data_IF_631369459339
#
_entry.id   IF_631369459339
#
_cell.length_a   1.000
_cell.length_b   1.000
_cell.length_c   1.000
_cell.angle_alpha   90.00
_cell.angle_beta   90.00
_cell.angle_gamma   90.00
#
_symmetry.space_group_name_H-M   'P 1'
#
loop_
_entity.id
_entity.type
_entity.pdbx_description
1 polymer ?
#
# COMPACT_ATOMS: atom_id res chain seq x y z
N UNK A 1 -0.19 6.85 -31.41
CA UNK A 1 -0.44 7.81 -30.56
C UNK A 1 0.87 7.75 -29.33
N UNK A 2 1.24 8.63 -29.41
CA UNK A 2 2.71 8.60 -27.98
C UNK A 2 1.83 8.60 -26.18
N UNK A 3 1.90 8.04 -25.22
CA UNK A 3 0.68 8.49 -24.20
C UNK A 3 2.30 8.34 -23.02
N UNK A 4 2.49 9.30 -22.14
CA UNK A 4 3.21 9.53 -21.16
C UNK A 4 2.89 9.74 -20.31
N UNK A 5 1.45 9.25 -20.12
CA UNK A 5 0.98 9.54 -18.33
C UNK A 5 0.85 8.17 -17.64
N UNK A 6 1.29 6.83 -17.88
CA UNK A 6 1.42 5.75 -17.15
C UNK A 6 1.62 6.00 -15.55
N UNK A 7 2.26 7.17 -15.03
CA UNK A 7 2.10 7.33 -13.66
C UNK A 7 1.00 7.80 -13.02
N UNK A 8 -0.25 8.45 -13.88
CA UNK A 8 -1.67 8.24 -13.82
C UNK A 8 -2.51 6.98 -13.59
N UNK A 9 -2.16 6.87 -14.97
CA UNK A 9 -2.94 4.93 -14.93
C UNK A 9 -2.27 4.63 -16.51
N UNK A 10 -2.10 2.98 -16.17
CA UNK A 10 -1.85 2.45 -17.54
C UNK A 10 -3.09 2.33 -18.86
N UNK A 11 -2.29 2.93 -19.92
CA UNK A 11 -3.19 3.18 -20.93
C UNK A 11 -3.81 2.04 -21.31
N UNK A 12 -2.61 1.49 -21.76
CA UNK A 12 -3.23 0.22 -22.82
C UNK A 12 -2.60 -1.10 -21.71
N UNK A 13 -3.74 -1.98 -21.74
CA UNK A 13 -4.06 -3.36 -20.90
C UNK A 13 -3.40 -4.63 -21.96
N UNK A 14 -2.65 -5.71 -21.24
CA UNK A 14 -2.57 -6.77 -21.87
C UNK A 14 -4.27 -7.36 -22.18
N UNK A 15 -4.19 -7.98 -23.33
CA UNK A 15 -5.78 -8.51 -23.83
C UNK A 15 -5.90 -9.67 -23.02
N UNK A 16 -5.50 -10.48 -21.97
CA UNK A 16 -5.73 -11.09 -21.05
C UNK A 16 -6.61 -10.94 -19.93
N UNK A 17 -6.61 -9.63 -19.49
CA UNK A 17 -7.14 -8.65 -18.72
C UNK A 17 -8.00 -7.92 -18.93
N UNK A 18 -8.11 -7.71 -20.46
CA UNK A 18 -9.54 -7.23 -20.79
C UNK A 18 -10.59 -8.79 -20.89
N UNK A 19 -10.01 -9.85 -21.66
CA UNK A 19 -10.57 -11.23 -21.33
C UNK A 19 -10.92 -11.63 -19.88
N UNK A 20 -10.44 -11.40 -18.79
CA UNK A 20 -10.79 -11.59 -17.89
C UNK A 20 -11.70 -10.99 -17.05
N UNK A 21 -11.95 -9.70 -16.92
CA UNK A 21 -12.78 -9.07 -16.83
C UNK A 21 -14.20 -9.15 -17.42
N UNK A 22 -14.00 -9.60 -18.57
CA UNK A 22 -15.18 -9.84 -19.26
C UNK A 22 -16.10 -11.38 -18.89
N UNK A 23 -14.98 -12.27 -18.47
CA UNK A 23 -15.32 -13.59 -18.48
C UNK A 23 -15.63 -13.50 -16.90
N UNK A 24 -15.63 -12.67 -15.91
CA UNK A 24 -15.92 -12.34 -14.36
C UNK A 24 -17.32 -11.97 -14.97
N UNK A 25 -17.55 -10.94 -15.67
CA UNK A 25 -19.39 -10.51 -16.06
C UNK A 25 -20.17 -11.27 -15.90
N UNK A 26 -19.16 -12.62 -17.18
CA UNK A 26 -20.46 -13.56 -17.63
C UNK A 26 -20.98 -14.40 -16.70
N UNK A 27 -19.80 -14.83 -15.50
CA UNK A 27 -20.13 -15.86 -15.23
C UNK A 27 -19.99 -16.19 -13.44
N UNK A 28 -19.29 -14.91 -12.88
CA UNK A 28 -18.82 -15.02 -11.38
C UNK A 28 -20.70 -14.31 -10.45
N UNK A 29 -20.30 -14.99 -9.36
CA UNK A 29 -21.82 -14.40 -9.05
C UNK A 29 -21.35 -13.64 -7.38
N UNK A 30 -22.30 -13.51 -6.73
CA UNK A 30 -21.51 -12.89 -5.45
C UNK A 30 -20.82 -13.71 -4.68
N UNK A 31 -19.50 -13.63 -4.12
CA UNK A 31 -18.69 -14.13 -3.79
C UNK A 31 -18.86 -14.47 -2.71
N UNK A 32 -19.11 -15.37 -2.16
CA UNK A 32 -18.98 -15.85 0.36
C UNK A 32 -20.43 -16.16 0.57
N UNK A 33 -21.61 -16.04 0.01
CA UNK A 33 -23.08 -16.42 -0.06
C UNK A 33 -23.44 -17.05 -0.83
N UNK A 34 -23.48 -18.69 -0.56
CA UNK A 34 -23.97 -19.60 -1.43
C UNK A 34 -23.06 -20.09 -2.04
N UNK A 35 -23.99 -21.84 -2.36
CA UNK A 35 -23.16 -22.71 -2.92
C UNK A 35 -23.40 -23.59 -3.80
N UNK A 36 -24.25 -22.40 -4.82
CA UNK A 36 -24.17 -22.56 -6.30
C UNK A 36 -23.04 -21.98 -7.35
N UNK A 37 -22.82 -23.17 -8.34
CA UNK A 37 -21.49 -22.94 -8.97
C UNK A 37 -20.75 -21.00 -9.49
N UNK A 38 -21.90 -20.46 -9.94
CA UNK A 38 -21.57 -19.27 -9.89
C UNK A 38 -20.43 -18.16 -8.51
N UNK A 39 -21.06 -18.52 -7.58
CA UNK A 39 -20.82 -17.97 -6.06
C UNK A 39 -19.52 -18.80 -5.66
N UNK A 40 -19.02 -20.11 -6.20
CA UNK A 40 -18.13 -21.13 -5.69
C UNK A 40 -17.12 -20.06 -6.87
N UNK A 41 -17.55 -19.84 -7.99
CA UNK A 41 -16.29 -20.11 -9.00
C UNK A 41 -15.70 -17.99 -9.02
N UNK A 42 -16.68 -17.21 -8.58
CA UNK A 42 -16.22 -15.70 -7.83
C UNK A 42 -15.41 -16.05 -6.75
N UNK A 43 -15.83 -16.87 -5.82
CA UNK A 43 -14.98 -17.17 -4.32
C UNK A 43 -13.48 -17.18 -5.14
N UNK A 44 -13.24 -18.60 -5.85
CA UNK A 44 -11.96 -18.87 -6.27
C UNK A 44 -11.11 -18.39 -7.13
N UNK A 45 -12.09 -17.14 -8.30
CA UNK A 45 -11.22 -15.69 -8.67
C UNK A 45 -10.78 -14.99 -7.57
N UNK A 46 -11.71 -14.50 -6.46
CA UNK A 46 -10.93 -13.91 -5.82
C UNK A 46 -9.80 -14.06 -4.79
N UNK A 47 -9.91 -15.52 -4.36
CA UNK A 47 -8.59 -16.62 -3.73
C UNK A 47 -7.35 -16.50 -4.87
N UNK A 48 -7.48 -16.85 -6.20
CA UNK A 48 -6.92 -17.05 -6.72
C UNK A 48 -6.05 -15.74 -6.93
N UNK A 49 -6.64 -14.45 -7.17
CA UNK A 49 -6.09 -12.85 -7.15
C UNK A 49 -5.17 -12.59 -5.63
N UNK A 50 -5.74 -13.06 -4.78
CA UNK A 50 -4.45 -13.25 -3.80
C UNK A 50 -3.93 -13.61 -3.21
N UNK A 51 -3.90 -14.98 -4.14
CA UNK A 51 -2.50 -15.79 -4.08
C UNK A 51 -1.66 -15.63 -4.81
N UNK A 52 -1.82 -14.38 -6.09
CA UNK A 52 -1.19 -14.16 -7.24
C UNK A 52 -0.68 -13.05 -6.38
N UNK A 53 -1.09 -12.09 -5.31
CA UNK A 53 -0.65 -11.10 -5.09
C UNK A 53 0.19 -11.32 -3.97
N UNK A 54 -0.09 -12.22 -3.16
CA UNK A 54 0.93 -12.98 -2.06
C UNK A 54 2.08 -13.44 -2.11
N UNK A 55 2.01 -14.10 -3.85
CA UNK A 55 3.49 -14.34 -4.40
C UNK A 55 4.17 -13.21 -5.31
N UNK A 56 3.89 -12.41 -5.58
CA UNK A 56 4.41 -11.36 -6.39
C UNK A 56 4.94 -10.57 -5.07
N UNK A 57 4.38 -10.63 -4.06
CA UNK A 57 4.54 -9.20 -2.97
C UNK A 57 5.76 -10.34 -1.68
N UNK A 58 5.72 -11.65 -1.94
CA UNK A 58 6.43 -12.67 -0.98
C UNK A 58 5.62 -12.39 0.01
N UNK A 59 4.20 -12.02 0.59
CA UNK A 59 3.36 -12.34 1.38
C UNK A 59 3.48 -13.51 2.10
N UNK A 60 3.50 -13.93 3.28
CA UNK A 60 3.20 -14.97 4.18
C UNK A 60 1.97 -15.92 4.27
N UNK A 61 0.72 -15.39 3.53
CA UNK A 61 -0.32 -16.13 3.66
C UNK A 61 -0.97 -14.97 2.37
N UNK A 62 -2.09 -15.33 1.77
CA UNK A 62 -2.70 -14.38 0.82
C UNK A 62 -3.94 -13.89 1.32
N UNK A 63 -4.07 -14.36 3.05
CA UNK A 63 -5.16 -13.81 3.99
C UNK A 63 -4.88 -12.24 4.28
N UNK A 64 -3.87 -12.22 4.43
CA UNK A 64 -3.21 -10.76 4.49
C UNK A 64 -3.41 -9.50 3.17
N UNK A 65 -4.19 -10.18 2.29
CA UNK A 65 -4.50 -8.98 0.86
C UNK A 65 -5.96 -9.12 1.17
N UNK A 66 -6.12 -7.60 1.57
CA UNK A 66 -7.50 -6.88 1.53
C UNK A 66 -7.65 -5.97 0.32
N UNK A 67 -8.78 -6.74 -0.37
CA UNK A 67 -9.09 -6.08 -1.38
C UNK A 67 -10.03 -4.14 -1.19
N UNK A 68 -9.41 -3.46 -2.26
CA UNK A 68 -10.14 -1.67 -1.77
C UNK A 68 -10.50 -1.42 -3.42
N UNK A 69 -11.10 -0.47 -3.30
CA UNK A 69 -11.71 0.13 -4.43
C UNK A 69 -10.31 1.38 -5.09
N UNK A 70 -9.60 1.81 -4.38
CA UNK A 70 -8.32 1.98 -4.55
C UNK A 70 -6.95 2.18 -3.69
N UNK A 71 -5.64 2.22 -3.90
CA UNK A 71 -4.40 2.80 -2.67
C UNK A 71 -4.97 3.89 -2.17
N UNK A 72 -6.23 4.92 -2.39
CA UNK A 72 -6.76 5.88 -1.22
C UNK A 72 -7.34 5.43 -0.42
N UNK A 73 -8.64 4.46 -0.87
CA UNK A 73 -9.06 4.05 0.39
C UNK A 73 -8.37 2.85 1.30
N UNK A 74 -7.26 2.37 0.47
CA UNK A 74 -6.69 1.02 1.41
C UNK A 74 -5.83 1.89 2.39
N UNK A 75 -5.00 2.69 1.85
CA UNK A 75 -4.29 4.19 3.34
C UNK A 75 -5.54 4.95 3.93
N UNK A 76 -6.88 5.04 3.83
CA UNK A 76 -7.70 5.62 4.63
C UNK A 76 -7.95 4.79 5.77
N UNK A 77 -8.23 3.61 5.34
CA UNK A 77 -8.46 2.37 6.24
C UNK A 77 -7.02 2.08 6.92
N UNK A 78 -6.22 1.74 6.63
CA UNK A 78 -4.85 1.18 7.26
C UNK A 78 -4.56 2.59 8.43
N UNK A 79 -4.16 3.90 7.87
CA UNK A 79 -3.86 4.62 8.68
C UNK A 79 -5.14 5.11 9.68
N UNK A 80 -6.67 5.02 9.49
CA UNK A 80 -7.70 4.89 10.58
C UNK A 80 -7.97 4.39 11.16
N UNK A 81 -7.26 3.09 10.82
CA UNK A 81 -7.63 2.08 12.22
C UNK A 81 -6.23 1.64 12.88
N UNK A 82 -5.38 1.82 12.62
CA UNK A 82 -4.19 1.69 13.21
C UNK A 82 -3.51 2.48 14.52
N UNK A 83 -3.72 3.86 14.34
CA UNK A 83 -3.92 5.04 15.16
C UNK A 83 -4.42 5.59 15.98
N UNK A 84 -3.63 5.97 17.39
CA UNK A 84 -4.86 6.32 17.77
C UNK A 84 -5.23 7.87 18.55
N UNK A 85 -5.70 8.85 19.40
CA UNK A 85 -5.21 9.91 20.02
C UNK A 85 -3.98 9.97 20.40
N UNK A 86 -3.18 11.16 20.48
CA UNK A 86 -1.66 11.01 20.96
C UNK A 86 -0.58 9.86 20.20
N UNK A 87 -0.94 9.50 19.23
CA UNK A 87 0.12 8.46 18.64
C UNK A 87 0.77 9.93 17.65
N UNK A 88 2.17 8.97 17.63
CA UNK A 88 2.93 10.16 16.87
C UNK A 88 3.59 9.22 15.33
N UNK A 89 3.51 9.59 13.75
CA UNK A 89 3.77 8.95 12.97
C UNK A 89 4.64 9.74 12.56
N UNK A 90 6.07 9.38 11.75
CA UNK A 90 7.36 10.29 11.06
C UNK A 90 6.64 9.42 9.41
N UNK A 91 6.39 10.76 8.55
CA UNK A 91 6.17 10.86 7.66
C UNK A 91 7.20 11.32 6.43
N UNK A 92 6.82 11.02 5.32
CA UNK A 92 7.88 12.29 4.57
C UNK A 92 7.07 13.18 3.49
N UNK A 93 8.26 14.49 3.06
CA UNK A 93 7.51 15.32 2.32
C UNK A 93 7.16 15.10 0.80
N UNK A 94 7.38 13.76 0.53
CA UNK A 94 7.22 13.45 -0.92
C UNK A 94 5.85 12.35 -0.96
N UNK A 95 5.08 12.46 0.25
CA UNK A 95 4.30 11.60 0.24
C UNK A 95 2.59 12.24 -0.59
N UNK A 96 1.77 11.37 -1.43
CA UNK A 96 0.71 11.85 -2.22
C UNK A 96 -0.31 11.91 -1.40
N UNK A 97 -1.15 12.77 -1.22
CA UNK A 97 -2.21 13.87 -1.26
C UNK A 97 -3.40 11.81 -0.15
N UNK A 98 -2.81 10.90 -1.07
CA UNK A 98 -3.85 9.57 -0.09
C UNK A 98 -3.31 9.38 1.59
N UNK A 99 -1.73 9.60 1.58
CA UNK A 99 -1.37 9.96 2.60
C UNK A 99 -1.80 11.21 3.26
N UNK A 100 -1.24 12.16 2.96
CA UNK A 100 -1.61 13.60 3.34
C UNK A 100 -2.71 13.71 4.40
N UNK A 101 -3.89 13.48 3.61
CA UNK A 101 -5.10 13.96 3.85
C UNK A 101 -5.92 13.27 5.02
N UNK A 102 -5.63 11.84 4.82
CA UNK A 102 -5.93 11.09 6.77
C UNK A 102 -5.30 11.54 7.01
N UNK A 103 -3.79 12.20 7.77
CA UNK A 103 -3.14 12.38 8.45
C UNK A 103 -3.67 13.45 9.19
N UNK A 104 -3.77 14.61 8.18
CA UNK A 104 -4.52 15.46 8.27
C UNK A 104 -5.08 15.69 9.40
N UNK A 105 -6.72 15.19 9.04
CA UNK A 105 -7.99 14.76 9.54
C UNK A 105 -7.10 14.27 11.04
N UNK A 106 -6.97 13.44 10.86
CA UNK A 106 -6.64 12.16 12.08
C UNK A 106 -5.73 13.25 13.12
N UNK A 107 -5.28 13.88 12.94
CA UNK A 107 -4.53 15.41 13.35
C UNK A 107 -5.37 16.66 14.39
N UNK A 108 -6.54 16.50 13.61
CA UNK A 108 -7.34 17.13 13.78
C UNK A 108 -8.37 16.10 15.46
N UNK A 109 -7.82 15.21 15.14
CA UNK A 109 -8.65 14.19 16.28
C UNK A 109 -7.31 13.95 17.61
N UNK A 110 -6.50 15.13 17.57
CA UNK A 110 -5.15 14.50 17.90
C UNK A 110 -4.12 13.65 18.05
N UNK A 111 -3.86 13.18 16.76
CA UNK A 111 -2.83 12.53 16.01
C UNK A 111 -1.83 13.69 15.79
N UNK A 112 0.04 13.14 16.09
CA UNK A 112 0.41 13.82 15.57
C UNK A 112 1.35 13.39 14.39
N UNK A 113 2.29 14.37 13.45
CA UNK A 113 3.15 13.37 13.16
C UNK A 113 4.12 14.39 12.38
N UNK A 114 5.35 13.88 12.18
CA UNK A 114 6.85 14.68 11.47
C UNK A 114 6.97 14.74 10.30
N UNK A 115 7.36 15.37 9.64
CA UNK A 115 8.14 15.62 7.90
C UNK A 115 9.51 14.90 8.08
N UNK A 116 9.92 13.90 7.38
CA UNK A 116 10.94 13.68 6.85
C UNK A 116 11.58 14.58 5.32
N UNK A 117 12.50 15.34 5.70
CA UNK A 117 13.23 16.53 4.19
C UNK A 117 13.44 15.70 3.04
N UNK A 118 13.72 16.45 1.95
CA UNK A 118 14.47 16.25 1.40
C UNK A 118 15.74 16.99 0.96
N UNK A 119 16.90 17.07 -0.09
CA UNK A 119 17.66 17.66 -0.45
C UNK A 119 16.96 18.19 -1.44
N UNK A 120 18.05 19.57 -2.26
CA UNK A 120 17.83 20.38 -3.40
C UNK A 120 16.92 19.42 -4.70
N UNK A 121 17.98 18.39 -4.80
CA UNK A 121 17.48 17.44 -5.93
C UNK A 121 15.89 16.73 -5.54
N UNK A 122 15.46 16.83 -4.46
CA UNK A 122 14.00 15.88 -3.96
C UNK A 122 14.37 14.95 -3.19
N UNK A 123 15.81 14.23 -2.80
CA UNK A 123 16.12 13.10 -2.33
C UNK A 123 16.10 13.11 -0.73
N UNK A 124 15.25 12.02 -0.31
CA UNK A 124 14.73 11.92 1.28
C UNK A 124 16.08 11.98 1.65
N UNK A 125 16.47 12.12 2.89
CA UNK A 125 17.69 12.61 3.59
C UNK A 125 17.45 11.58 4.89
N UNK A 126 17.44 10.70 5.31
CA UNK A 126 18.13 9.98 5.63
C UNK A 126 18.65 9.97 7.40
N UNK A 127 19.29 10.76 7.30
CA UNK A 127 20.70 10.79 8.60
C UNK A 127 19.74 11.65 9.66
N UNK A 128 18.85 12.74 9.27
CA UNK A 128 17.79 13.05 10.02
C UNK A 128 16.71 12.65 10.91
N UNK A 129 16.81 10.78 10.69
CA UNK A 129 15.31 10.53 11.20
C UNK A 129 15.14 10.74 12.08
N UNK A 130 16.47 9.86 12.71
CA UNK A 130 16.47 10.06 14.26
C UNK A 130 16.19 10.96 14.77
N UNK A 131 16.22 12.44 14.24
CA UNK A 131 15.86 13.43 15.41
C UNK A 131 14.24 13.74 15.11
N UNK A 132 13.50 13.33 14.56
CA UNK A 132 11.87 13.04 14.43
C UNK A 132 11.41 11.73 15.15
N UNK A 133 12.21 11.21 16.11
CA UNK A 133 11.48 9.68 16.96
C UNK A 133 10.98 10.36 18.14
N UNK A 134 10.28 10.47 18.48
CA UNK A 134 9.20 10.69 19.92
C UNK A 134 8.93 9.56 20.95
N UNK A 135 8.96 9.41 21.98
CA UNK A 135 8.23 8.20 23.10
C UNK A 135 7.12 7.70 22.29
N UNK A 136 6.24 8.37 21.72
CA UNK A 136 5.07 8.36 21.17
C UNK A 136 4.71 7.77 19.39
N UNK A 137 5.99 8.01 19.48
CA UNK A 137 6.00 7.64 18.05
C UNK A 137 5.64 5.92 17.34
N UNK A 138 4.85 5.74 16.61
CA UNK A 138 4.00 4.23 16.33
C UNK A 138 4.56 3.98 14.81
N UNK A 139 4.72 4.99 14.43
CA UNK A 139 4.86 4.05 12.39
C UNK A 139 6.20 5.28 12.08
N UNK A 140 6.64 4.61 10.84
CA UNK A 140 6.62 5.64 9.59
C UNK A 140 6.01 5.08 8.36
N UNK A 141 5.42 5.81 7.23
CA UNK A 141 4.78 5.91 6.79
C UNK A 141 5.46 6.64 5.17
N UNK A 142 6.00 5.87 4.44
CA UNK A 142 6.57 6.60 3.56
C UNK A 142 5.75 5.99 1.95
N UNK A 143 6.30 6.87 0.95
CA UNK A 143 5.66 6.88 -0.30
C UNK A 143 6.84 5.49 -0.98
N UNK A 144 7.09 4.65 -1.78
CA UNK A 144 7.75 3.93 -2.78
C UNK A 144 8.47 4.79 -3.67
N UNK A 145 7.72 5.30 -4.10
CA UNK A 145 8.12 6.21 -4.96
C UNK A 145 7.78 7.62 -5.24
N UNK A 146 7.63 8.82 -5.31
CA UNK A 146 6.61 10.07 -5.94
C UNK A 146 6.28 10.35 -6.91
N UNK A 147 4.87 10.35 -6.78
CA UNK A 147 4.21 10.25 -8.32
C UNK A 147 4.64 11.89 -8.61
N UNK A 148 5.49 12.68 -8.77
CA UNK A 148 5.84 14.26 -8.97
C UNK A 148 7.19 14.32 -9.22
N UNK A 149 8.14 14.05 -8.75
CA UNK A 149 9.31 13.46 -8.79
C UNK A 149 10.03 12.76 -9.63
N UNK A 150 9.35 11.53 -9.46
CA UNK A 150 9.64 9.80 -9.68
C UNK A 150 10.93 9.67 -8.62
N UNK A 151 11.41 10.25 -7.62
CA UNK A 151 12.24 9.65 -6.49
C UNK A 151 11.67 8.92 -6.11
N UNK A 152 12.49 8.04 -6.10
CA UNK A 152 12.36 6.46 -5.49
C UNK A 152 12.50 6.67 -3.66
N UNK A 153 12.12 5.61 -2.72
CA UNK A 153 12.23 5.56 -1.25
C UNK A 153 13.53 4.07 -1.47
N UNK A 154 13.99 4.71 -0.52
CA UNK A 154 15.44 3.43 -0.20
C UNK A 154 14.93 2.44 1.42
N UNK A 155 13.62 1.87 0.30
CA UNK A 155 13.02 0.38 1.36
C UNK A 155 13.53 0.01 2.73
N UNK A 156 14.91 -0.26 2.11
CA UNK A 156 15.90 -1.24 2.66
C UNK A 156 16.41 -0.21 3.96
N UNK A 157 17.12 1.13 3.88
CA UNK A 157 16.49 1.72 4.64
C UNK A 157 15.91 2.37 5.52
N UNK A 158 14.18 2.49 5.37
CA UNK A 158 13.54 2.60 5.80
C UNK A 158 12.77 1.50 6.64
N UNK A 159 13.42 0.55 6.34
CA UNK A 159 13.29 -0.90 6.98
C UNK A 159 13.83 -0.77 8.28
N UNK A 160 15.14 -0.85 8.19
CA UNK A 160 16.30 -0.67 9.03
C UNK A 160 16.14 0.10 10.04
N UNK A 161 15.61 1.77 9.60
CA UNK A 161 14.93 2.82 10.52
C UNK A 161 13.94 2.46 11.35
N UNK A 162 12.78 2.07 11.01
CA UNK A 162 11.43 1.40 11.41
C UNK A 162 11.98 0.03 12.50
N UNK A 163 12.57 -0.58 12.09
CA UNK A 163 12.73 -2.15 13.34
C UNK A 163 13.69 -1.82 13.92
N UNK A 164 14.65 -0.45 14.21
CA UNK A 164 15.63 -0.40 15.00
C UNK A 164 14.95 1.15 15.93
N UNK A 165 13.76 1.53 15.64
CA UNK A 165 12.94 2.21 16.97
C UNK A 165 11.69 1.34 17.12
N UNK A 166 11.13 0.06 16.66
CA UNK A 166 10.40 -1.12 16.82
C UNK A 166 8.74 0.12 16.21
N UNK A 167 9.29 0.86 15.06
CA UNK A 167 7.99 1.35 14.23
C UNK A 167 7.50 0.29 13.40
N UNK A 168 5.76 0.25 13.27
CA UNK A 168 5.39 -0.16 11.73
C UNK A 168 5.88 0.36 10.48
N UNK A 169 6.30 -0.23 9.76
CA UNK A 169 6.37 0.71 8.32
C UNK A 169 5.57 0.17 7.41
N UNK A 170 4.70 1.31 6.98
CA UNK A 170 3.84 1.07 6.16
C UNK A 170 3.91 1.84 4.54
N UNK A 171 4.32 1.26 3.59
CA UNK A 171 4.26 1.80 2.61
C UNK A 171 2.90 2.29 1.77
N UNK A 172 3.28 3.17 0.95
CA UNK A 172 2.22 3.83 -0.13
C UNK A 172 3.00 2.95 -1.55
N UNK A 173 2.60 2.22 -1.88
CA UNK A 173 3.37 1.29 -2.86
C UNK A 173 2.81 1.73 -4.43
N UNK A 174 1.73 2.30 -4.48
CA UNK A 174 1.19 3.28 -5.89
C UNK A 174 1.93 3.02 -7.03
N UNK A 175 3.11 4.14 -6.89
CA UNK A 175 3.83 4.07 -8.04
C UNK A 175 4.84 2.92 -8.18
N UNK A 176 5.16 1.41 -7.08
CA UNK A 176 6.03 0.66 -6.86
C UNK A 176 5.75 -0.40 -7.24
N UNK A 177 4.34 -1.07 -6.66
CA UNK A 177 3.51 -2.46 -6.64
C UNK A 177 3.59 -2.59 -8.69
N UNK A 178 4.37 -3.58 -8.82
CA UNK A 178 4.79 -4.44 -10.15
C UNK A 178 5.31 -3.39 -11.01
N UNK A 179 5.87 -2.21 -10.76
CA UNK A 179 7.83 -2.17 -11.64
C UNK A 179 8.49 -1.94 -10.28
N UNK A 180 8.79 -2.43 -9.40
CA UNK A 180 10.18 -2.56 -8.88
C UNK A 180 9.73 -3.91 -7.82
N UNK A 181 10.98 -4.63 -7.50
CA UNK A 181 10.31 -5.70 -6.34
C UNK A 181 10.26 -5.41 -5.21
N UNK A 182 8.76 -5.68 -4.34
CA UNK A 182 8.91 -5.38 -3.40
C UNK A 182 8.84 -7.15 -2.67
N UNK A 183 9.65 -6.66 -1.59
CA UNK A 183 9.94 -8.63 -0.62
C UNK A 183 9.13 -7.90 0.86
N UNK A 184 7.92 -8.10 0.92
CA UNK A 184 7.50 -7.58 2.36
C UNK A 184 7.89 -8.18 3.62
N UNK A 185 8.09 -9.69 3.72
CA UNK A 185 9.35 -10.24 4.63
C UNK A 185 10.32 -9.80 4.68
N UNK A 186 10.91 -10.07 3.92
CA UNK A 186 12.27 -9.50 3.67
C UNK A 186 12.58 -8.14 4.62
N UNK A 187 12.01 -6.73 3.43
CA UNK A 187 12.26 -5.61 4.30
C UNK A 187 11.00 -5.28 5.88
N UNK A 188 10.39 -6.29 6.04
CA UNK A 188 9.26 -6.37 7.22
C UNK A 188 8.75 -5.64 7.12
N UNK A 189 7.89 -5.05 6.09
CA UNK A 189 6.58 -4.42 5.82
C UNK A 189 5.48 -4.74 6.13
N UNK A 190 5.24 -3.90 7.24
CA UNK A 190 4.12 -4.18 8.09
C UNK A 190 2.11 -3.99 7.51
N UNK A 191 2.89 -2.83 6.53
CA UNK A 191 1.48 -2.59 5.93
C UNK A 191 1.66 -1.99 4.57
N UNK A 192 1.18 -2.26 3.15
CA UNK A 192 1.48 -2.00 2.00
C UNK A 192 0.65 -2.01 1.61
N UNK A 193 0.02 -0.90 1.22
CA UNK A 193 -1.09 -0.08 -0.03
C UNK A 193 -0.44 -0.10 -1.52
N UNK A 194 -1.57 -0.12 -1.95
CA UNK A 194 -1.42 -0.06 -4.01
C UNK A 194 -2.67 -0.40 -4.60
N UNK A 195 -1.92 0.17 -5.88
CA UNK A 195 -3.62 -0.04 -6.88
C UNK A 195 -3.26 -0.87 -8.22
N UNK A 196 -4.23 -1.28 -8.37
CA UNK A 196 -4.27 -2.08 -9.79
C UNK A 196 -4.40 -2.08 -10.96
N UNK A 197 -4.69 -0.43 -10.97
CA UNK A 197 -4.37 -0.14 -12.49
C UNK A 197 -3.51 1.06 -12.93
N UNK A 198 -2.20 0.49 -12.23
CA UNK A 198 -0.42 1.57 -12.74
C UNK A 198 0.28 0.27 -12.87
N UNK A 199 1.00 -0.23 -12.66
CA UNK A 199 2.35 -1.21 -13.17
C UNK A 199 1.78 -2.36 -13.40
N UNK A 200 0.52 -3.01 -12.31
CA UNK A 200 0.34 -4.11 -11.88
C UNK A 200 -1.07 -4.42 -13.64
N UNK A 201 -1.01 -3.02 -14.39
CA UNK A 201 -1.76 -3.59 -15.91
C UNK A 201 -3.00 -3.51 -15.39
N UNK A 202 -4.09 -3.87 -14.35
CA UNK A 202 -5.18 -3.83 -14.22
C UNK A 202 -6.50 -2.54 -14.44
N UNK A 203 -7.85 -2.91 -13.96
CA UNK A 203 -8.51 -1.89 -14.33
C UNK A 203 -8.49 -1.27 -12.86
N UNK A 204 -9.12 0.15 -13.50
CA UNK A 204 -9.36 1.13 -12.68
C UNK A 204 -10.73 0.64 -12.09
N UNK A 205 -10.62 0.83 -10.41
CA UNK A 205 -11.38 0.68 -9.72
C UNK A 205 -10.72 -0.46 -8.33
N UNK A 206 -9.69 -0.64 -8.79
CA UNK A 206 -9.22 -1.70 -7.97
C UNK A 206 -7.35 -1.10 -6.85
N UNK A 207 -7.80 -1.58 -5.73
CA UNK A 207 -7.30 -1.08 -4.91
C UNK A 207 -6.96 -1.93 -3.96
N UNK A 208 -5.77 -2.44 -3.04
CA UNK A 208 -5.22 -3.82 -2.44
C UNK A 208 -4.52 -3.05 -0.97
N UNK A 209 -4.26 -3.97 0.26
CA UNK A 209 -3.78 -3.77 1.22
C UNK A 209 -3.36 -5.31 1.42
N UNK A 210 -1.91 -5.07 1.81
CA UNK A 210 -1.59 -6.36 2.51
C UNK A 210 -1.04 -5.45 4.09
N UNK A 211 -1.93 -6.67 4.85
CA UNK A 211 -1.29 -6.30 6.22
C UNK A 211 -1.40 -6.71 6.89
N UNK A 212 0.49 -7.33 7.44
CA UNK A 212 1.14 -8.59 8.11
C UNK A 212 1.31 -8.12 9.42
N UNK A 213 0.27 -7.34 10.46
CA UNK A 213 0.66 -7.25 11.71
C UNK A 213 0.51 -8.32 12.23
N UNK A 214 1.77 -9.18 12.90
CA UNK A 214 1.41 -10.09 14.41
C UNK A 214 0.48 -9.45 15.34
N UNK A 215 -0.74 -10.20 15.11
CA UNK A 215 -1.58 -9.64 16.33
C UNK A 215 -0.41 -9.72 17.76
N UNK A 216 -1.01 -8.74 18.31
CA UNK A 216 -0.13 -8.79 19.81
C UNK A 216 -0.68 -10.25 20.26
N UNK A 217 0.34 -10.92 20.64
CA UNK A 217 -0.13 -11.79 21.41
C UNK A 217 -0.69 -11.40 23.04
N UNK A 218 -2.07 -11.57 22.88
CA UNK A 218 -2.95 -10.95 24.04
C UNK A 218 -2.61 -12.42 25.41
N UNK A 219 -1.27 -11.54 26.43
CA UNK A 219 -1.27 -12.13 27.61
C UNK A 219 -2.31 -11.71 28.74
#
# INVERSE_FOLDING_TARGET
MIYLDNAATTLRKPPQVEQAVLDAMRTAGNPGRGAHEPTLHASRLVYAARCAMAKLLHAPDPSCIAFAANATEALNIALGGLFALGDHIITTVCEHNSVLRPLYRLREQGLQFSFAGVDERGRLQYDDWDKLVQPNTKALVVTGASNVTGNGTDLAKAAVFAHRHGLLLIVDAAQTAGSQPIDVQALGIDVLCFTGHKALLGPQGTGLSLIHISEPTRH
#
